data_IF_059422419464
#
_entry.id   IF_059422419464
#
_cell.length_a   1.000
_cell.length_b   1.000
_cell.length_c   1.000
_cell.angle_alpha   90.00
_cell.angle_beta   90.00
_cell.angle_gamma   90.00
#
_symmetry.space_group_name_H-M   'P 1'
#
loop_
_entity.id
_entity.type
_entity.pdbx_description
1 polymer ?
#
# COMPACT_ATOMS: atom_id res chain seq x y z
N UNK A 1 -16.73 35.28 -14.70
CA UNK A 1 -17.20 33.80 -14.49
C UNK A 1 -16.77 32.65 -15.13
N UNK A 2 -16.30 31.26 -14.34
CA UNK A 2 -16.47 30.44 -15.28
C UNK A 2 -17.23 29.34 -14.84
N UNK A 3 -17.33 28.66 -16.07
CA UNK A 3 -18.35 27.63 -16.16
C UNK A 3 -18.75 26.47 -15.57
N UNK A 4 -19.45 25.88 -15.32
CA UNK A 4 -19.69 24.25 -14.72
C UNK A 4 -20.09 23.59 -15.58
N UNK A 5 -18.82 22.72 -15.97
CA UNK A 5 -19.72 21.43 -16.88
C UNK A 5 -20.08 20.25 -15.97
N UNK A 6 -20.92 20.11 -16.39
CA UNK A 6 -21.93 18.98 -15.88
C UNK A 6 -21.43 17.61 -16.23
N UNK A 7 -20.99 16.54 -15.27
CA UNK A 7 -20.27 15.22 -14.73
C UNK A 7 -18.96 15.64 -13.97
N UNK A 8 -19.18 15.17 -12.54
CA UNK A 8 -18.18 14.97 -11.37
C UNK A 8 -16.90 13.87 -12.05
N UNK A 9 -16.01 13.89 -12.58
CA UNK A 9 -15.02 13.08 -12.75
C UNK A 9 -13.91 14.42 -12.32
N UNK A 10 -13.54 13.82 -10.83
CA UNK A 10 -12.54 14.42 -10.48
C UNK A 10 -11.30 13.71 -11.09
N UNK A 11 -10.58 14.84 -11.83
CA UNK A 11 -9.38 14.36 -12.59
C UNK A 11 -8.63 14.50 -11.35
N UNK A 12 -8.19 13.73 -10.71
CA UNK A 12 -6.63 13.71 -10.19
C UNK A 12 -5.92 13.71 -10.72
N UNK A 13 -5.11 15.26 -10.82
CA UNK A 13 -3.40 15.32 -11.16
C UNK A 13 -2.81 14.94 -10.46
N UNK A 14 -2.39 13.81 -10.64
CA UNK A 14 -0.98 13.05 -10.15
C UNK A 14 0.14 13.58 -10.49
N UNK A 15 0.48 14.88 -11.28
CA UNK A 15 1.40 14.89 -11.88
C UNK A 15 2.27 16.16 -11.38
N UNK A 16 2.58 15.84 -9.68
CA UNK A 16 3.56 17.16 -9.44
C UNK A 16 4.09 16.72 -7.77
N UNK A 17 5.09 15.28 -8.14
CA UNK A 17 5.61 14.90 -7.27
C UNK A 17 7.47 15.31 -7.25
N UNK A 18 7.58 15.89 -8.86
CA UNK A 18 9.03 15.66 -8.82
C UNK A 18 9.60 16.90 -9.37
N UNK A 19 9.21 17.98 -8.93
CA UNK A 19 9.76 19.50 -9.17
C UNK A 19 10.10 20.34 -8.34
N UNK A 20 11.86 20.46 -8.35
CA UNK A 20 12.35 20.73 -7.27
C UNK A 20 12.71 22.44 -7.57
N UNK A 21 12.23 23.45 -5.72
CA UNK A 21 12.53 24.33 -5.69
C UNK A 21 12.99 24.60 -4.41
N UNK A 22 14.27 25.73 -4.20
CA UNK A 22 14.53 26.06 -2.86
C UNK A 22 14.38 26.96 -1.67
N UNK A 23 12.77 27.30 -1.78
CA UNK A 23 11.95 28.13 -0.66
C UNK A 23 11.34 26.96 -0.20
N UNK A 24 10.94 25.91 0.10
CA UNK A 24 9.83 25.37 1.03
C UNK A 24 9.39 26.45 1.82
N UNK A 25 8.03 27.26 1.58
CA UNK A 25 7.77 28.09 2.59
C UNK A 25 7.44 27.40 3.99
N UNK A 26 7.79 28.20 4.79
CA UNK A 26 7.30 27.66 6.53
C UNK A 26 5.76 27.52 6.96
N UNK A 27 4.57 27.52 5.83
CA UNK A 27 3.29 26.95 5.95
C UNK A 27 2.80 25.63 4.87
N UNK A 28 4.45 25.17 4.89
CA UNK A 28 3.81 23.45 4.15
C UNK A 28 3.34 22.02 4.91
N UNK A 29 2.13 22.55 4.69
CA UNK A 29 1.99 21.40 5.73
C UNK A 29 1.10 19.75 5.19
N UNK A 30 2.58 19.50 4.96
CA UNK A 30 3.02 18.47 4.30
C UNK A 30 3.25 16.93 5.50
N UNK A 31 2.91 16.16 5.61
CA UNK A 31 3.02 15.16 6.33
C UNK A 31 4.86 15.03 6.29
N UNK A 32 5.43 14.91 7.68
CA UNK A 32 6.78 14.57 7.39
C UNK A 32 7.04 13.55 7.09
N UNK A 33 6.16 12.67 6.62
CA UNK A 33 6.26 11.03 6.24
C UNK A 33 5.37 11.39 5.38
N UNK A 34 5.81 10.86 3.86
CA UNK A 34 4.66 10.55 2.60
C UNK A 34 3.89 9.24 3.34
N UNK A 35 2.70 9.70 2.60
CA UNK A 35 1.46 8.22 2.49
C UNK A 35 2.17 7.35 2.17
N UNK A 36 2.13 6.17 3.19
CA UNK A 36 2.93 4.55 2.88
C UNK A 36 2.03 4.32 1.53
N UNK A 37 3.00 3.93 0.37
CA UNK A 37 2.62 2.93 -0.62
C UNK A 37 2.09 2.01 -0.28
N UNK A 38 2.21 1.16 0.68
CA UNK A 38 1.77 0.21 0.98
C UNK A 38 0.58 0.07 1.83
N UNK A 39 -0.09 1.07 1.79
CA UNK A 39 -1.26 1.32 2.08
C UNK A 39 -2.12 1.43 1.05
N UNK A 40 -3.51 0.26 0.74
CA UNK A 40 -4.15 0.21 -0.44
C UNK A 40 -5.37 1.60 -0.52
N UNK A 41 -5.61 2.07 0.85
CA UNK A 41 -6.40 3.49 0.87
C UNK A 41 -5.96 4.48 -0.02
N UNK A 42 -4.53 4.57 0.21
CA UNK A 42 -3.51 5.31 -0.93
C UNK A 42 -4.17 5.37 -2.17
N UNK A 43 -3.98 4.20 -2.66
CA UNK A 43 -3.87 3.51 -4.08
C UNK A 43 -5.10 3.82 -4.39
N UNK A 44 -6.39 3.42 -4.00
CA UNK A 44 -7.91 3.27 -4.72
C UNK A 44 -8.14 4.51 -3.81
N UNK A 45 -7.72 5.47 -3.39
CA UNK A 45 -8.50 6.66 -3.08
C UNK A 45 -9.59 6.69 -1.84
N UNK A 46 -10.03 5.87 -1.64
CA UNK A 46 -10.61 5.56 -0.77
C UNK A 46 -10.65 4.51 0.18
N UNK A 47 -11.49 4.61 1.25
CA UNK A 47 -10.24 4.15 2.78
C UNK A 47 -11.29 2.44 2.53
N UNK A 48 -9.95 2.10 2.96
CA UNK A 48 -10.26 0.14 2.84
C UNK A 48 -9.09 -0.64 3.92
N UNK A 49 -10.48 -1.22 5.03
CA UNK A 49 -9.64 -1.46 6.40
C UNK A 49 -10.11 -3.01 6.25
N UNK A 50 -10.40 -3.98 5.18
CA UNK A 50 -11.06 -5.26 4.99
C UNK A 50 -10.41 -5.49 3.46
N UNK A 51 -10.45 -6.69 3.31
CA UNK A 51 -10.46 -7.18 1.72
C UNK A 51 -11.53 -7.26 0.93
N UNK A 52 -12.88 -7.29 1.93
CA UNK A 52 -13.97 -7.17 1.72
C UNK A 52 -14.42 -5.71 0.99
N UNK A 53 -13.74 -4.58 1.61
CA UNK A 53 -13.92 -3.22 1.31
C UNK A 53 -13.44 -2.99 -0.15
N UNK A 54 -12.43 -3.97 -0.54
CA UNK A 54 -11.63 -3.77 -1.97
C UNK A 54 -12.59 -4.51 -3.02
N UNK A 55 -13.14 -5.51 -2.89
CA UNK A 55 -14.29 -6.11 -3.88
C UNK A 55 -15.96 -5.27 -3.89
N UNK A 56 -15.74 -3.88 -3.20
CA UNK A 56 -16.77 -3.20 -3.21
C UNK A 56 -16.28 -1.75 -4.15
N UNK A 57 -15.01 -1.42 -4.55
CA UNK A 57 -14.90 -0.29 -5.00
C UNK A 57 -15.03 -0.39 -6.37
N UNK A 58 -15.54 0.72 -6.87
CA UNK A 58 -16.18 1.39 -8.12
C UNK A 58 -15.18 1.28 -9.63
N UNK A 59 -14.03 1.23 -8.93
CA UNK A 59 -12.85 1.30 -9.51
C UNK A 59 -11.61 1.08 -9.11
N UNK A 60 -10.07 0.60 -10.08
CA UNK A 60 -9.32 0.01 -9.36
C UNK A 60 -8.05 0.38 -10.06
N UNK A 61 -7.14 0.88 -9.42
CA UNK A 61 -5.66 1.32 -10.58
C UNK A 61 -5.41 0.32 -11.20
N UNK A 62 -5.07 0.43 -12.13
CA UNK A 62 -4.54 -0.46 -13.23
C UNK A 62 -3.22 -0.25 -14.06
N UNK A 63 -2.81 0.75 -12.91
CA UNK A 63 -1.10 1.39 -13.66
C UNK A 63 -1.06 1.31 -14.70
N UNK A 64 -1.39 2.20 -15.94
CA UNK A 64 -1.32 2.21 -16.70
C UNK A 64 -1.65 1.39 -17.69
N UNK A 65 -2.95 0.75 -17.37
CA UNK A 65 -3.27 -0.68 -17.72
C UNK A 65 -1.97 -1.99 -18.09
N UNK A 66 -0.90 -1.88 -17.20
CA UNK A 66 0.01 -2.73 -17.09
C UNK A 66 -0.34 -4.09 -15.87
N UNK A 67 -1.53 -4.08 -15.17
CA UNK A 67 -2.06 -4.43 -15.16
C UNK A 67 -3.50 -5.49 -15.02
N UNK A 68 -4.23 -6.04 -15.01
CA UNK A 68 -5.86 -6.13 -15.29
C UNK A 68 -6.50 -5.75 -13.69
N UNK A 69 -8.01 -5.56 -14.03
CA UNK A 69 -8.63 -5.23 -12.74
C UNK A 69 -8.86 -6.13 -11.46
N UNK A 70 -8.78 -7.61 -12.19
CA UNK A 70 -8.60 -8.50 -11.36
C UNK A 70 -7.02 -8.88 -10.79
N UNK A 71 -6.05 -8.07 -10.85
CA UNK A 71 -4.81 -8.09 -10.60
C UNK A 71 -4.52 -7.25 -9.28
N UNK A 72 -5.45 -6.01 -10.54
CA UNK A 72 -5.00 -5.06 -8.99
C UNK A 72 -6.47 -4.96 -8.18
N UNK A 73 -7.33 -5.51 -8.33
CA UNK A 73 -8.01 -6.32 -6.81
C UNK A 73 -7.02 -7.10 -5.88
N UNK A 74 -6.70 -8.19 -6.63
CA UNK A 74 -5.78 -8.85 -5.97
C UNK A 74 -4.45 -8.24 -5.15
N UNK A 75 -3.85 -7.25 -5.72
CA UNK A 75 -2.59 -6.54 -5.22
C UNK A 75 -3.68 -5.73 -4.19
N UNK A 76 -4.59 -5.27 -4.05
CA UNK A 76 -4.96 -4.37 -3.04
C UNK A 76 -5.51 -5.40 -1.82
N UNK A 77 -6.01 -6.48 -2.18
CA UNK A 77 -6.32 -7.19 -1.09
C UNK A 77 -5.06 -8.19 -0.80
N UNK A 78 -4.26 -8.26 -1.20
CA UNK A 78 -2.97 -8.69 -0.38
C UNK A 78 -2.45 -7.55 0.54
N UNK A 79 -2.25 -6.51 0.14
CA UNK A 79 -1.80 -5.19 1.35
C UNK A 79 -3.10 -5.35 2.22
N UNK A 80 -3.76 -5.33 2.40
CA UNK A 80 -4.76 -5.35 3.24
C UNK A 80 -4.24 -6.72 4.70
N UNK A 81 -3.41 -7.68 4.27
CA UNK A 81 -2.91 -8.60 5.39
C UNK A 81 -1.22 -8.15 5.21
N UNK A 82 -1.15 -7.77 6.86
CA UNK A 82 0.12 -6.61 7.04
C UNK A 82 1.15 -7.93 7.15
N UNK A 83 1.11 -8.87 7.75
CA UNK A 83 2.08 -9.89 7.55
C UNK A 83 2.23 -10.84 6.48
N UNK A 84 1.61 -11.35 6.10
CA UNK A 84 1.49 -12.25 4.71
C UNK A 84 1.77 -11.41 3.26
N UNK A 85 1.33 -10.14 3.55
CA UNK A 85 1.34 -9.69 2.53
C UNK A 85 3.00 -9.48 1.27
N UNK A 86 4.08 -9.63 1.94
CA UNK A 86 5.68 -9.53 1.20
C UNK A 86 5.37 -10.36 0.21
N UNK A 87 4.84 -11.89 1.36
CA UNK A 87 5.44 -13.08 -0.13
C UNK A 87 4.15 -13.18 -1.15
N UNK A 88 3.21 -12.74 -0.83
CA UNK A 88 1.67 -12.58 -1.50
C UNK A 88 2.28 -11.38 -3.02
N UNK A 89 2.70 -10.26 -2.47
CA UNK A 89 2.98 -9.64 -3.31
C UNK A 89 4.35 -9.64 -4.24
N UNK A 90 5.38 -9.86 -3.75
CA UNK A 90 6.30 -10.65 -4.45
C UNK A 90 5.81 -12.14 -5.16
N UNK A 91 5.37 -12.70 -4.85
CA UNK A 91 4.64 -13.96 -5.85
C UNK A 91 4.02 -13.74 -6.65
N UNK A 92 3.00 -12.07 -6.72
CA UNK A 92 2.50 -11.90 -7.73
C UNK A 92 3.33 -11.48 -8.97
N UNK A 93 4.05 -10.39 -8.56
CA UNK A 93 4.91 -9.91 -9.63
C UNK A 93 6.13 -11.23 -10.06
N UNK A 94 6.34 -12.00 -9.58
CA UNK A 94 7.26 -13.39 -10.08
C UNK A 94 6.65 -13.39 -10.81
N UNK A 95 5.65 -13.70 -11.67
CA UNK A 95 4.77 -14.21 -12.68
C UNK A 95 5.53 -13.56 -14.18
N UNK A 96 6.26 -14.33 -14.83
CA UNK A 96 6.68 -13.75 -16.09
C UNK A 96 6.16 -12.66 -16.93
N UNK A 97 3.96 -13.32 -17.03
CA UNK A 97 2.99 -12.10 -17.58
C UNK A 97 3.03 -10.77 -16.61
N UNK A 98 3.46 -10.33 -15.61
CA UNK A 98 3.22 -9.51 -14.83
C UNK A 98 4.64 -8.77 -14.37
N UNK A 99 5.38 -9.54 -14.71
CA UNK A 99 6.90 -8.77 -14.35
C UNK A 99 7.06 -7.37 -15.11
N UNK A 100 6.47 -6.83 -16.26
CA UNK A 100 6.48 -5.67 -16.88
C UNK A 100 6.02 -4.73 -16.45
N UNK A 101 4.72 -4.87 -15.24
CA UNK A 101 4.26 -3.76 -14.21
C UNK A 101 5.22 -3.16 -13.18
N UNK A 102 6.59 -3.64 -12.96
CA UNK A 102 7.78 -3.74 -11.78
C UNK A 102 8.45 -2.36 -12.76
N UNK A 103 8.21 -2.06 -14.09
CA UNK A 103 8.31 -0.84 -14.67
C UNK A 103 7.49 0.27 -14.47
N UNK A 104 6.32 0.54 -13.67
CA UNK A 104 5.75 1.13 -13.59
C UNK A 104 6.34 1.36 -11.72
N UNK A 105 6.26 3.68 -11.76
CA UNK A 105 6.39 4.22 -10.68
C UNK A 105 5.76 3.97 -9.53
N UNK A 106 5.24 3.45 -9.40
CA UNK A 106 3.62 3.27 -8.56
C UNK A 106 4.29 1.90 -7.60
N UNK A 107 4.25 0.48 -8.65
CA UNK A 107 4.15 -0.34 -8.40
C UNK A 107 5.82 -0.61 -7.77
N UNK A 108 6.73 -0.02 -8.24
CA UNK A 108 7.94 0.24 -7.66
C UNK A 108 7.97 0.88 -6.12
N UNK A 109 7.31 2.04 -6.22
CA UNK A 109 6.95 2.16 -4.51
C UNK A 109 6.17 1.39 -3.93
N UNK A 110 5.44 0.86 -3.91
CA UNK A 110 4.53 -0.43 -3.38
C UNK A 110 5.41 -1.30 -3.19
N UNK A 111 6.24 -1.87 -3.80
CA UNK A 111 6.85 -3.41 -3.86
C UNK A 111 8.11 -2.37 -2.88
N UNK A 112 8.54 -1.54 -3.08
CA UNK A 112 9.94 -0.95 -1.59
C UNK A 112 8.89 -0.54 -0.18
N UNK A 113 7.44 -0.13 -0.37
CA UNK A 113 7.13 0.34 0.85
C UNK A 113 6.72 -1.21 1.38
N UNK A 114 6.68 -2.31 0.78
CA UNK A 114 5.96 -3.54 1.47
C UNK A 114 7.43 -4.75 1.73
N UNK A 115 8.07 -4.00 1.10
CA UNK A 115 9.86 -4.80 1.52
C UNK A 115 10.71 -3.86 2.81
N UNK A 116 10.37 -2.96 2.82
CA UNK A 116 10.50 -1.68 3.52
C UNK A 116 10.34 -0.80 4.60
N UNK A 117 8.96 -0.60 4.51
CA UNK A 117 8.68 -0.43 5.55
C UNK A 117 8.26 -0.85 6.84
N UNK A 118 8.47 -0.33 7.87
CA UNK A 118 8.59 -0.95 9.08
C UNK A 118 7.17 -0.77 9.51
N UNK A 119 7.28 -2.33 9.90
CA UNK A 119 5.81 -2.49 10.22
C UNK A 119 5.22 -2.00 11.67
N UNK A 120 4.58 -2.44 12.59
CA UNK A 120 4.01 -2.40 13.38
C UNK A 120 5.70 -3.11 14.93
N UNK A 121 6.29 -2.23 15.34
CA UNK A 121 7.40 -2.54 16.26
C UNK A 121 6.47 -3.57 17.51
N UNK A 122 7.63 -4.30 18.14
CA UNK A 122 7.81 -5.33 19.36
C UNK A 122 8.64 -5.02 19.63
N UNK A 123 8.92 -5.22 21.21
CA UNK A 123 10.43 -5.07 22.12
C UNK A 123 10.76 -6.98 21.98
N UNK A 124 11.70 -6.98 22.11
CA UNK A 124 12.53 -8.36 22.07
C UNK A 124 11.89 -9.20 23.35
N UNK A 125 10.94 -8.86 23.80
CA UNK A 125 9.99 -9.39 24.62
C UNK A 125 8.83 -10.73 24.54
N UNK A 126 8.75 -12.18 25.13
CA UNK A 126 7.68 -12.61 24.67
C UNK A 126 6.50 -11.85 24.46
N UNK A 127 6.38 -11.98 23.18
CA UNK A 127 4.77 -11.93 23.10
C UNK A 127 4.11 -12.62 23.71
N UNK A 128 2.62 -12.14 23.72
CA UNK A 128 1.54 -12.71 24.28
C UNK A 128 0.23 -13.14 23.22
N UNK A 129 0.51 -14.31 23.40
CA UNK A 129 0.16 -15.44 22.36
C UNK A 129 -1.85 -15.04 22.28
N UNK A 130 -2.38 -14.79 21.74
CA UNK A 130 -3.84 -14.59 21.49
C UNK A 130 -4.67 -15.63 21.67
N UNK A 131 -5.84 -15.81 22.67
CA UNK A 131 -6.74 -17.10 23.04
C UNK A 131 -7.48 -17.20 22.16
N UNK A 132 -8.21 -16.38 21.27
CA UNK A 132 -9.12 -16.08 21.20
C UNK A 132 -9.13 -15.88 19.26
N UNK A 133 -9.95 -16.58 18.21
CA UNK A 133 -10.08 -16.42 17.15
C UNK A 133 -11.56 -15.67 16.90
N UNK A 134 -11.47 -14.11 16.01
CA UNK A 134 -10.53 -13.52 15.45
C UNK A 134 -10.08 -12.76 16.82
N UNK A 135 -8.86 -12.37 16.49
CA UNK A 135 -7.93 -11.50 17.92
C UNK A 135 -8.27 -10.46 18.35
N UNK A 136 -8.75 -10.01 19.56
CA UNK A 136 -9.06 -8.56 20.17
C UNK A 136 -8.13 -7.02 19.53
N UNK A 137 -6.99 -7.06 19.19
CA UNK A 137 -6.14 -6.66 18.31
C UNK A 137 -4.85 -7.51 17.96
N UNK A 138 -3.87 -6.85 16.72
CA UNK A 138 -2.90 -7.07 15.99
C UNK A 138 -1.62 -6.84 16.58
N UNK A 139 -2.23 -6.28 17.87
CA UNK A 139 -0.59 -6.22 18.68
C UNK A 139 0.67 -7.57 18.81
N UNK A 140 0.26 -8.52 18.58
CA UNK A 140 0.53 -9.56 18.66
C UNK A 140 1.80 -10.31 17.27
N UNK A 141 1.29 -9.04 16.09
CA UNK A 141 1.62 -9.35 14.89
C UNK A 141 2.68 -8.64 14.44
N UNK A 142 3.32 -7.92 15.88
CA UNK A 142 4.48 -6.66 15.81
C UNK A 142 5.48 -7.48 15.47
N UNK A 143 6.67 -7.19 15.01
CA UNK A 143 8.14 -7.15 14.76
C UNK A 143 9.17 -6.53 15.18
N UNK A 144 10.14 -7.21 16.08
CA UNK A 144 11.33 -6.10 16.98
C UNK A 144 12.60 -5.43 15.21
N UNK A 145 12.14 -6.50 13.95
CA UNK A 145 13.20 -6.29 13.11
C UNK A 145 12.40 -5.67 11.93
N UNK A 146 10.84 -5.05 11.80
CA UNK A 146 10.32 -5.18 10.61
C UNK A 146 10.23 -6.44 9.90
N UNK A 147 9.24 -6.27 9.05
CA UNK A 147 8.34 -7.53 8.24
C UNK A 147 9.27 -8.35 7.06
N UNK A 148 10.96 -7.86 6.49
CA UNK A 148 11.33 -8.52 5.76
C UNK A 148 12.19 -9.37 6.44
N UNK A 149 13.33 -8.64 7.95
CA UNK A 149 13.80 -9.40 8.25
C UNK A 149 13.29 -10.65 9.08
N UNK A 150 11.93 -10.90 9.73
CA UNK A 150 10.58 -11.40 9.99
C UNK A 150 10.64 -12.87 9.45
N UNK A 151 10.33 -12.48 8.19
CA UNK A 151 10.47 -13.16 6.97
C UNK A 151 11.57 -14.18 6.70
N UNK A 152 12.72 -13.54 6.41
CA UNK A 152 13.79 -14.25 6.27
C UNK A 152 14.35 -15.39 7.90
N UNK A 153 14.24 -14.70 8.76
CA UNK A 153 14.13 -15.77 9.78
C UNK A 153 13.53 -16.94 9.76
N UNK A 154 12.26 -17.06 9.61
CA UNK A 154 11.11 -17.65 10.14
C UNK A 154 10.39 -18.26 9.16
N UNK A 155 10.76 -18.11 7.61
CA UNK A 155 10.60 -19.03 6.17
C UNK A 155 11.47 -20.12 6.44
#
# INVERSE_FOLDING_TARGET
EPELDEGGKLRTGWRNVFGGGFFARITDRRPRCPPSGANPSNLAGSRIDTEEDVLHLPDVPTFDNLLKQSESELLLTYLTAPMIRLPLVMKLFSDPTRVRGITHRDIQSIIDAVMFEPGPWSPPEPTNVPKEIPAPTRAHMATPSGLLIHELIHC
#
